data_IF_319723946426
#
_entry.id   IF_319723946426
#
_cell.length_a   1.000
_cell.length_b   1.000
_cell.length_c   1.000
_cell.angle_alpha   90.00
_cell.angle_beta   90.00
_cell.angle_gamma   90.00
#
_symmetry.space_group_name_H-M   'P 1'
#
loop_
_entity.id
_entity.type
_entity.pdbx_description
1 polymer ?
#
# COMPACT_ATOMS: atom_id res chain seq x y z
N UNK A 1 -13.59 0.12 12.35
CA UNK A 1 -14.42 1.61 11.85
C UNK A 1 -14.73 1.39 10.45
N UNK A 2 -16.20 1.92 9.81
CA UNK A 2 -16.28 2.29 8.71
C UNK A 2 -15.54 2.45 7.96
N UNK A 3 -15.77 1.47 6.53
CA UNK A 3 -14.78 1.89 5.24
C UNK A 3 -15.72 3.20 4.24
N UNK A 4 -16.70 2.85 4.72
CA UNK A 4 -17.85 3.80 4.14
C UNK A 4 -18.17 4.41 4.90
N UNK A 5 -18.14 6.73 4.22
CA UNK A 5 -19.09 7.57 4.91
C UNK A 5 -17.82 7.61 6.22
N UNK A 6 -16.53 7.39 6.52
CA UNK A 6 -16.01 7.58 7.57
C UNK A 6 -15.97 9.13 8.21
N UNK A 7 -16.40 8.62 9.72
CA UNK A 7 -16.08 9.54 10.52
C UNK A 7 -14.91 10.77 10.42
N UNK A 8 -13.84 9.82 10.24
CA UNK A 8 -12.51 10.36 10.21
C UNK A 8 -11.39 10.01 8.77
N UNK A 9 -10.90 10.35 8.65
CA UNK A 9 -9.73 9.35 7.42
C UNK A 9 -9.07 7.96 7.97
N UNK A 10 -9.30 6.70 7.30
CA UNK A 10 -8.47 5.58 7.30
C UNK A 10 -7.29 5.84 7.22
N UNK A 11 -6.29 5.02 7.68
CA UNK A 11 -4.98 4.88 7.52
C UNK A 11 -4.62 3.68 6.61
N UNK A 12 -3.99 3.69 5.66
CA UNK A 12 -3.88 2.68 4.59
C UNK A 12 -2.40 2.27 4.16
N UNK A 13 -1.46 1.43 4.81
CA UNK A 13 0.29 1.28 4.29
C UNK A 13 0.71 0.23 3.11
N UNK A 14 0.33 0.76 1.88
CA UNK A 14 0.94 0.13 0.99
C UNK A 14 2.71 -0.33 0.93
N UNK A 15 2.88 -1.22 0.02
CA UNK A 15 4.12 -1.92 -0.27
C UNK A 15 4.83 -2.10 -1.46
N UNK A 16 5.60 -1.03 -1.58
CA UNK A 16 6.40 -0.70 -2.75
C UNK A 16 7.92 -1.88 -2.73
N UNK A 17 7.61 -2.23 -3.98
CA UNK A 17 8.87 -3.76 -3.66
C UNK A 17 8.97 -4.16 -5.20
N UNK A 18 10.28 -3.63 -5.42
CA UNK A 18 11.06 -4.02 -7.19
C UNK A 18 12.00 -5.14 -7.07
N UNK A 19 11.42 -6.03 -8.24
CA UNK A 19 12.62 -6.92 -8.60
C UNK A 19 12.95 -7.01 -9.77
N UNK A 20 13.91 -7.16 -10.58
CA UNK A 20 14.61 -7.02 -11.17
C UNK A 20 14.07 -5.72 -12.19
N UNK A 21 13.76 -4.70 -11.62
CA UNK A 21 13.32 -3.40 -12.58
C UNK A 21 11.82 -3.12 -12.68
N UNK A 22 11.04 -4.61 -12.04
CA UNK A 22 9.73 -4.37 -12.19
C UNK A 22 9.48 -4.28 -10.84
N UNK A 23 7.88 -3.63 -10.23
CA UNK A 23 7.18 -3.39 -9.47
C UNK A 23 6.21 -4.60 -9.02
N UNK A 24 6.06 -4.55 -7.66
CA UNK A 24 4.85 -5.69 -7.51
C UNK A 24 3.66 -5.11 -7.34
N UNK A 25 2.53 -5.63 -7.99
CA UNK A 25 1.14 -5.02 -8.31
C UNK A 25 0.16 -6.51 -7.50
N UNK A 26 -1.44 -5.75 -7.54
CA UNK A 26 -2.04 -6.82 -7.06
C UNK A 26 -3.04 -6.32 -8.08
N UNK A 27 -3.98 -7.54 -8.05
CA UNK A 27 -5.53 -6.81 -8.60
C UNK A 27 -6.23 -7.37 -7.55
N UNK A 28 -7.04 -6.15 -7.06
CA UNK A 28 -7.87 -5.70 -5.72
C UNK A 28 -9.03 -6.42 -6.20
N UNK A 29 -9.54 -7.21 -5.08
CA UNK A 29 -11.13 -8.42 -5.43
C UNK A 29 -12.27 -7.37 -4.58
N UNK A 30 -11.91 -6.01 -3.89
CA UNK A 30 -12.79 -5.22 -3.14
C UNK A 30 -12.94 -4.19 -3.45
N UNK A 31 -14.30 -3.49 -3.18
CA UNK A 31 -13.99 -1.76 -2.94
C UNK A 31 -13.33 -1.31 -2.00
N UNK A 32 -13.04 -0.44 -2.18
CA UNK A 32 -12.85 0.74 -3.26
C UNK A 32 -11.75 -0.05 -4.25
N UNK A 33 -12.54 0.15 -5.89
CA UNK A 33 -11.54 0.19 -6.58
C UNK A 33 -11.45 -1.73 -6.98
N UNK A 34 -12.33 -2.52 -6.43
CA UNK A 34 -12.51 -3.47 -7.44
C UNK A 34 -12.22 -3.75 -9.24
N UNK A 35 -11.43 -4.76 -8.86
CA UNK A 35 -10.76 -4.94 -10.68
C UNK A 35 -9.77 -4.59 -10.76
N UNK A 36 -9.25 -3.18 -10.11
CA UNK A 36 -8.20 -2.05 -10.37
C UNK A 36 -7.07 -2.63 -9.79
N UNK A 37 -5.42 -2.57 -10.15
CA UNK A 37 -4.41 -3.08 -10.16
C UNK A 37 -3.75 -1.43 -8.93
N UNK A 38 -2.83 -1.82 -8.02
CA UNK A 38 -2.67 -1.34 -6.77
C UNK A 38 -1.18 -2.08 -6.68
N UNK A 39 -0.43 -0.96 -5.72
CA UNK A 39 0.61 -1.85 -5.01
C UNK A 39 -0.23 -2.37 -3.75
N UNK A 40 0.47 -3.81 -3.34
CA UNK A 40 0.11 -4.39 -2.06
C UNK A 40 -0.30 -3.49 -0.46
N UNK A 41 -0.76 -3.75 -0.08
CA UNK A 41 -1.06 -3.00 0.93
C UNK A 41 -2.78 -3.27 1.88
N UNK A 42 -2.81 -2.80 3.21
CA UNK A 42 -3.59 -3.11 3.97
C UNK A 42 -4.07 -1.86 4.70
N UNK A 43 -4.96 -2.33 6.35
CA UNK A 43 -4.99 -1.32 7.31
C UNK A 43 -4.15 -1.35 8.13
N UNK A 44 -4.03 -0.24 8.59
CA UNK A 44 -3.17 -0.47 10.15
C UNK A 44 -4.11 -0.45 11.42
N UNK A 45 -3.34 -2.12 11.73
CA UNK A 45 -4.27 -2.51 12.90
C UNK A 45 -3.89 -2.09 14.28
N UNK A 46 -4.14 -1.93 15.57
CA UNK A 46 -3.85 -1.35 16.73
C UNK A 46 -2.76 -1.74 16.96
N UNK A 47 -1.71 -0.67 17.56
CA UNK A 47 -0.58 -1.04 17.79
C UNK A 47 0.35 -1.67 17.19
N UNK A 48 0.23 -1.62 15.87
CA UNK A 48 1.04 -1.78 14.62
C UNK A 48 1.90 -0.48 14.19
N UNK A 49 3.17 -0.75 13.62
CA UNK A 49 4.16 0.29 13.43
C UNK A 49 3.40 0.39 11.60
N UNK A 50 4.24 0.98 11.07
CA UNK A 50 4.14 1.27 9.27
C UNK A 50 5.02 -0.18 8.85
N UNK A 51 5.86 -0.24 9.45
CA UNK A 51 6.63 -1.42 8.93
C UNK A 51 6.41 -2.75 9.18
N UNK A 52 5.70 -2.91 10.05
CA UNK A 52 4.98 -3.94 10.52
C UNK A 52 3.66 -4.53 10.08
N UNK A 53 2.91 -3.21 9.73
CA UNK A 53 1.49 -3.52 8.68
C UNK A 53 2.59 -3.52 7.10
N UNK A 54 3.64 -3.49 6.43
CA UNK A 54 3.92 -3.28 5.52
C UNK A 54 4.23 -4.90 5.13
N UNK A 55 5.28 -5.07 6.00
CA UNK A 55 5.59 -7.00 6.10
C UNK A 55 4.54 -7.61 6.00
N UNK A 56 3.81 -7.72 7.14
CA UNK A 56 2.79 -8.46 7.52
C UNK A 56 1.87 -8.63 5.87
N UNK A 57 0.79 -7.59 5.26
CA UNK A 57 0.47 -7.76 4.46
C UNK A 57 0.91 -7.77 2.89
N UNK A 58 2.44 -7.46 2.87
CA UNK A 58 3.00 -7.99 2.07
C UNK A 58 2.70 -9.50 1.81
N UNK A 59 3.13 -10.07 2.64
CA UNK A 59 3.25 -11.95 2.86
C UNK A 59 1.84 -12.11 2.69
N UNK A 60 0.78 -12.01 3.12
CA UNK A 60 -1.05 -12.23 3.34
C UNK A 60 -1.82 -11.93 2.14
N UNK A 61 -0.76 -10.79 1.39
CA UNK A 61 -1.49 -10.42 0.20
C UNK A 61 -0.59 -10.88 -1.00
N UNK A 62 0.55 -11.83 -1.19
CA UNK A 62 1.07 -12.19 -1.86
C UNK A 62 1.80 -13.21 -2.01
N UNK A 63 2.32 -13.60 -0.97
CA UNK A 63 3.09 -14.46 -0.32
C UNK A 63 4.80 -14.38 -0.45
N UNK A 64 4.59 -12.74 -0.90
CA UNK A 64 6.09 -12.64 -0.99
C UNK A 64 6.71 -11.99 0.08
N UNK A 65 7.62 -12.23 0.59
CA UNK A 65 8.13 -11.77 1.90
C UNK A 65 9.36 -10.17 1.56
N UNK A 66 9.37 -9.44 2.66
CA UNK A 66 10.20 -8.31 2.41
C UNK A 66 10.59 -8.02 3.93
N UNK A 67 11.66 -6.72 3.23
CA UNK A 67 12.25 -6.36 4.40
C UNK A 67 12.23 -4.89 4.29
N UNK A 68 11.01 -4.19 5.60
CA UNK A 68 10.74 -2.78 5.50
C UNK A 68 12.24 -1.59 5.41
N UNK A 69 12.17 -0.82 4.66
CA UNK A 69 13.39 0.14 4.24
C UNK A 69 13.19 1.17 5.03
N UNK A 70 11.93 1.74 4.83
CA UNK A 70 11.35 2.82 5.22
C UNK A 70 10.02 3.70 4.42
N UNK A 71 9.59 4.71 4.84
CA UNK A 71 8.47 5.65 4.22
C UNK A 71 9.29 6.05 2.83
N UNK A 72 8.71 5.69 1.53
CA UNK A 72 8.50 6.94 0.44
C UNK A 72 7.66 7.82 0.13
N UNK A 73 6.29 7.90 0.41
CA UNK A 73 5.58 8.24 0.04
C UNK A 73 4.44 8.44 0.95
N UNK A 74 3.37 9.77 0.92
CA UNK A 74 2.28 9.97 1.44
C UNK A 74 1.51 10.52 0.55
N UNK A 75 0.18 9.53 0.69
CA UNK A 75 -0.73 10.58 -0.37
C UNK A 75 -2.47 10.27 -0.05
N UNK A 76 -3.62 11.39 -0.49
CA UNK A 76 -4.31 11.10 -0.03
C UNK A 76 -5.52 10.02 -0.97
N UNK A 77 -6.28 9.51 -0.63
CA UNK A 77 -7.66 8.74 -1.71
C UNK A 77 -8.96 8.83 -1.40
N UNK A 78 -9.30 9.69 -1.99
CA UNK A 78 -10.76 10.50 -1.50
C UNK A 78 -11.87 10.24 -2.47
N UNK A 79 -12.85 9.23 -2.14
CA UNK A 79 -14.04 9.66 -3.11
C UNK A 79 -15.47 10.38 -2.71
N UNK A 80 -15.89 10.72 -3.34
CA UNK A 80 -16.47 11.87 -3.03
C UNK A 80 -18.38 11.05 -3.79
N UNK A 81 -19.31 11.09 -3.31
CA UNK A 81 -20.89 11.00 -3.81
C UNK A 81 -21.96 11.92 -3.58
N UNK A 82 -22.83 11.27 -3.96
CA UNK A 82 -24.11 12.87 -3.35
C UNK A 82 -24.45 13.00 -2.06
N UNK A 83 -23.98 11.84 -1.55
CA UNK A 83 -24.00 11.35 -0.11
C UNK A 83 -22.42 12.46 0.78
N UNK A 84 -21.65 12.69 0.03
CA UNK A 84 -20.80 13.36 0.47
C UNK A 84 -19.46 12.45 0.28
N UNK A 85 -18.35 12.40 1.30
CA UNK A 85 -16.86 11.58 1.19
C UNK A 85 -17.30 10.31 2.14
N UNK A 86 -17.52 9.49 0.46
CA UNK A 86 -18.11 7.86 0.26
C UNK A 86 -16.52 7.07 0.91
N UNK A 87 -15.40 7.37 0.72
CA UNK A 87 -13.87 7.08 1.09
C UNK A 87 -13.24 8.49 1.49
N UNK A 88 -12.44 7.87 2.24
CA UNK A 88 -11.17 8.98 2.46
C UNK A 88 -10.12 8.02 3.24
N UNK A 89 -8.64 7.52 2.52
CA UNK A 89 -7.34 7.20 2.77
C UNK A 89 -6.66 7.81 2.93
N UNK A 90 -5.54 8.09 3.92
CA UNK A 90 -4.39 8.61 4.23
C UNK A 90 -3.34 7.45 3.44
N UNK A 91 -2.84 7.22 2.74
CA UNK A 91 -2.16 6.13 2.14
C UNK A 91 -0.80 6.31 2.30
N UNK A 92 0.55 5.87 3.15
CA UNK A 92 1.57 5.68 3.57
C UNK A 92 2.20 4.44 3.01
N UNK A 93 3.12 4.84 1.94
CA UNK A 93 3.70 3.67 1.14
C UNK A 93 5.14 3.35 1.68
N UNK A 94 5.39 2.40 1.92
CA UNK A 94 6.63 1.87 2.57
C UNK A 94 7.65 0.98 1.46
N UNK A 95 8.71 1.10 1.40
CA UNK A 95 9.60 0.51 0.44
C UNK A 95 9.76 -0.50 1.21
N UNK A 96 9.85 -1.95 0.17
CA UNK A 96 10.73 -3.17 1.18
C UNK A 96 11.75 -3.97 0.14
N UNK A 97 12.73 -4.16 0.88
CA UNK A 97 13.32 -5.07 -0.04
C UNK A 97 13.13 -6.29 -0.04
N UNK A 98 12.80 -7.22 -0.92
CA UNK A 98 12.28 -8.08 -1.35
C UNK A 98 13.23 -9.14 -1.08
N UNK A 99 12.63 -10.71 0.13
CA UNK A 99 13.38 -11.70 0.24
C UNK A 99 13.62 -13.01 -0.80
N UNK A 100 12.27 -12.27 -1.49
CA UNK A 100 11.83 -13.69 -2.49
C UNK A 100 10.36 -14.23 -1.84
N UNK A 101 10.06 -15.29 -2.89
CA UNK A 101 8.80 -15.39 -2.73
C UNK A 101 8.23 -15.39 -4.14
N UNK A 102 7.26 -16.53 -4.54
CA UNK A 102 6.45 -16.58 -5.74
C UNK A 102 5.31 -15.29 -5.29
N UNK A 103 4.90 -14.35 -6.64
CA UNK A 103 3.73 -13.83 -6.43
C UNK A 103 2.64 -14.32 -6.68
N UNK A 104 1.20 -14.53 -5.92
CA UNK A 104 0.07 -15.08 -5.98
C UNK A 104 -0.99 -14.38 -5.13
N UNK A 105 -1.95 -14.11 -5.66
CA UNK A 105 -3.22 -13.27 -4.63
C UNK A 105 -3.95 -14.14 -3.47
N UNK A 106 -3.65 -13.11 -2.93
CA UNK A 106 -3.72 -14.34 -1.66
C UNK A 106 -5.20 -13.47 -1.00
N UNK A 107 -5.42 -12.77 0.65
CA UNK A 107 -7.10 -12.85 1.20
C UNK A 107 -7.54 -11.57 0.29
N UNK A 108 -7.09 -10.43 0.02
CA UNK A 108 -7.55 -9.23 -0.69
C UNK A 108 -7.69 -9.21 -2.14
N UNK A 109 -6.41 -9.65 -1.95
CA UNK A 109 -6.07 -9.37 -3.67
C UNK A 109 -6.67 -10.72 -4.56
N UNK A 110 -6.87 -10.73 -5.83
CA UNK A 110 -7.28 -11.74 -6.81
C UNK A 110 -6.06 -12.52 -7.92
N UNK A 111 -5.51 -11.18 -7.90
CA UNK A 111 -4.25 -11.59 -8.38
C UNK A 111 -2.94 -10.71 -8.10
N UNK A 112 -1.45 -11.34 -8.01
CA UNK A 112 -0.46 -10.43 -7.76
C UNK A 112 0.55 -10.90 -8.80
N UNK A 113 1.26 -9.81 -9.41
CA UNK A 113 2.65 -9.87 -10.28
C UNK A 113 3.84 -8.97 -10.36
N UNK A 114 4.69 -9.07 -11.16
CA UNK A 114 6.00 -8.02 -11.02
C UNK A 114 5.75 -7.46 -12.51
N UNK A 115 5.72 -6.33 -12.74
CA UNK A 115 5.62 -6.18 -13.77
C UNK A 115 6.57 -4.61 -14.26
N UNK A 116 7.39 -4.39 -15.58
CA UNK A 116 7.36 -3.05 -15.55
C UNK A 116 6.77 -2.14 -15.72
N UNK A 117 7.23 -0.67 -15.25
CA UNK A 117 6.24 0.43 -15.01
C UNK A 117 5.36 0.51 -16.86
N UNK A 118 5.97 0.49 -18.14
CA UNK A 118 5.12 0.13 -18.85
C UNK A 118 4.37 -0.69 -18.92
N UNK A 119 4.72 -1.59 -18.88
CA UNK A 119 3.49 -2.84 -18.25
C UNK A 119 2.33 -2.34 -17.16
N UNK A 120 2.92 -1.95 -16.33
CA UNK A 120 1.99 -1.37 -15.00
C UNK A 120 0.68 -0.12 -15.61
N UNK A 121 1.55 0.84 -16.73
CA UNK A 121 0.75 1.92 -16.97
C UNK A 121 -0.49 1.31 -18.04
N UNK A 122 0.02 0.26 -18.40
CA UNK A 122 -0.98 -0.83 -19.35
C UNK A 122 -2.45 -1.39 -18.70
N UNK A 123 -2.26 -1.47 -17.33
CA UNK A 123 -3.72 -1.98 -16.58
C UNK A 123 -4.36 -0.89 -16.02
N UNK A 124 -5.27 -1.48 -15.45
CA UNK A 124 -6.60 -0.63 -14.92
C UNK A 124 -6.08 -0.04 -13.65
N UNK A 125 -5.07 0.73 -13.41
CA UNK A 125 -4.51 1.69 -11.82
C UNK A 125 -5.45 1.91 -11.06
N UNK A 126 -5.34 1.98 -9.56
CA UNK A 126 -5.59 2.89 -9.28
C UNK A 126 -5.16 4.13 -9.29
N UNK A 127 -5.48 5.77 -8.87
CA UNK A 127 -5.02 6.89 -9.00
C UNK A 127 -3.89 7.19 -8.33
N UNK A 128 -3.72 6.53 -6.69
CA UNK A 128 -2.60 6.28 -5.79
C UNK A 128 -1.49 5.64 -6.49
N UNK A 129 -1.82 4.75 -7.00
CA UNK A 129 -0.70 3.99 -7.80
C UNK A 129 -0.05 4.48 -9.22
N UNK A 130 -1.00 5.02 -10.07
CA UNK A 130 -0.76 6.00 -10.97
C UNK A 130 0.02 7.44 -10.60
N UNK A 131 -0.40 7.58 -9.46
CA UNK A 131 0.92 9.16 -9.08
C UNK A 131 2.34 8.43 -8.50
N UNK A 132 2.14 7.30 -7.70
CA UNK A 132 3.00 6.74 -7.33
C UNK A 132 4.54 6.43 -8.50
N UNK A 133 3.64 5.77 -9.23
CA UNK A 133 4.45 5.29 -10.48
C UNK A 133 5.60 6.74 -11.13
N UNK A 134 4.72 7.85 -11.72
CA UNK A 134 4.87 8.87 -11.95
C UNK A 134 6.05 9.54 -11.09
N UNK A 135 5.68 9.23 -9.78
CA UNK A 135 6.66 9.96 -8.94
C UNK A 135 8.43 9.21 -9.06
N UNK A 136 7.82 7.47 -9.28
CA UNK A 136 8.92 6.66 -9.39
C UNK A 136 9.78 7.21 -10.91
N UNK A 137 9.03 7.05 -11.86
CA UNK A 137 9.54 7.10 -13.33
C UNK A 137 10.50 8.89 -12.96
N UNK A 138 10.20 10.02 -12.32
CA UNK A 138 10.78 11.69 -12.12
C UNK A 138 11.68 11.29 -11.01
N UNK A 139 12.39 10.23 -10.16
CA UNK A 139 12.92 9.87 -9.21
C UNK A 139 12.77 10.95 -7.81
N UNK A 140 11.45 10.99 -7.57
CA UNK A 140 10.92 12.04 -6.71
C UNK A 140 10.73 11.30 -5.23
N UNK A 141 11.09 10.26 -5.00
CA UNK A 141 10.57 9.58 -4.15
C UNK A 141 12.06 9.63 -3.16
N UNK A 142 11.48 10.31 -1.93
CA UNK A 142 12.27 10.37 -0.42
C UNK A 142 12.26 8.96 0.57
N UNK A 143 13.36 8.47 0.71
CA UNK A 143 13.13 7.65 1.79
C UNK A 143 13.58 8.25 3.21
N UNK A 144 12.45 7.99 4.12
CA UNK A 144 12.38 8.79 5.41
C UNK A 144 12.37 7.32 6.42
N UNK A 145 13.01 7.30 7.43
CA UNK A 145 12.82 5.98 8.45
C UNK A 145 12.03 6.75 9.55
N UNK A 146 10.62 5.82 9.99
CA UNK A 146 10.26 5.93 10.91
C UNK A 146 10.83 6.01 12.34
N UNK A 147 10.85 7.06 13.29
CA UNK A 147 11.10 6.67 14.39
C UNK A 147 10.46 5.64 15.50
N UNK A 148 11.46 4.68 15.85
CA UNK A 148 10.69 3.65 16.34
C UNK A 148 10.45 4.09 17.75
N UNK A 149 8.70 3.67 17.77
CA UNK A 149 8.01 3.68 18.58
C UNK A 149 8.27 3.25 20.30
N UNK A 150 8.54 4.18 21.17
CA UNK A 150 8.57 3.64 22.49
C UNK A 150 7.68 2.96 23.11
N UNK A 151 7.21 2.05 23.65
CA UNK A 151 6.27 1.67 24.17
C UNK A 151 5.62 2.30 25.46
N UNK A 152 5.46 3.51 25.91
CA UNK A 152 5.17 4.10 27.17
C UNK A 152 3.96 3.40 28.22
N UNK A 153 4.35 2.76 29.08
CA UNK A 153 3.35 2.49 29.94
C UNK A 153 3.35 4.16 30.90
N UNK A 154 2.45 5.02 31.04
CA UNK A 154 2.19 5.82 32.16
C UNK A 154 2.34 5.00 33.32
N UNK A 155 2.73 5.54 34.17
CA UNK A 155 2.41 5.42 35.43
C UNK A 155 1.19 5.38 36.09
N UNK A 156 0.67 4.74 36.86
CA UNK A 156 -1.27 4.76 37.34
C UNK A 156 -1.20 6.46 37.67
#
# INVERSE_FOLDING_TARGET
MARLYPGQPVVGVGCLVFRGGRILLVKRKYPPGRGKWSIPGGHVRLGETLEEVAARELEEETGIKGRPLGVVNVDDAITVDDKGVRYHYVLITVLLEDLGGEPRGGDDAEEAGFYTLDEALKLNLTPSTLGLIDKITRGMLCLEKPIKPRRYRPAD
#
